data_IF_742267685854
#
_entry.id   IF_742267685854
#
_cell.length_a   1.000
_cell.length_b   1.000
_cell.length_c   1.000
_cell.angle_alpha   90.00
_cell.angle_beta   90.00
_cell.angle_gamma   90.00
#
_symmetry.space_group_name_H-M   'P 1'
#
loop_
_entity.id
_entity.type
_entity.pdbx_description
1 polymer ?
#
# COMPACT_ATOMS: atom_id res chain seq x y z
N UNK A 1 9.14 -14.28 -10.74
CA UNK A 1 9.26 -14.37 -9.79
C UNK A 1 8.60 -13.59 -9.30
N UNK A 2 7.99 -13.83 -7.91
CA UNK A 2 7.11 -13.47 -6.79
C UNK A 2 8.24 -11.96 -6.33
N UNK A 3 7.42 -10.92 -6.66
CA UNK A 3 8.29 -9.54 -6.50
C UNK A 3 7.43 -8.61 -4.97
N UNK A 4 8.26 -8.51 -4.03
CA UNK A 4 7.70 -7.45 -2.94
C UNK A 4 8.50 -6.18 -3.46
N UNK A 5 6.91 -4.92 -3.03
CA UNK A 5 7.25 -3.55 -3.12
C UNK A 5 7.00 -3.04 -1.47
N UNK A 6 7.77 -2.31 -0.89
CA UNK A 6 7.81 -1.76 0.60
C UNK A 6 7.64 -0.24 0.27
N UNK A 7 6.06 0.33 0.32
CA UNK A 7 6.10 1.43 -0.09
C UNK A 7 5.75 2.54 2.03
N UNK A 8 6.43 3.34 2.24
CA UNK A 8 6.53 4.40 3.26
C UNK A 8 5.64 5.39 2.84
N UNK A 9 4.70 5.56 3.94
CA UNK A 9 4.35 6.73 3.74
C UNK A 9 4.04 7.42 5.20
N UNK A 10 4.45 9.02 5.06
CA UNK A 10 4.74 10.15 6.46
C UNK A 10 3.71 10.43 6.89
N UNK A 11 2.76 10.67 7.75
CA UNK A 11 1.45 11.04 8.20
C UNK A 11 1.69 12.00 9.26
N UNK A 12 0.48 13.07 9.04
CA UNK A 12 0.32 13.35 10.60
C UNK A 12 -0.19 12.52 11.95
N UNK A 13 0.33 11.95 12.92
CA UNK A 13 0.21 11.31 13.91
C UNK A 13 -1.37 11.08 14.70
N UNK A 14 -2.52 12.47 14.60
CA UNK A 14 -2.97 12.82 15.21
C UNK A 14 -4.36 12.34 14.18
N UNK A 15 -4.15 11.91 12.82
CA UNK A 15 -4.93 11.34 11.79
C UNK A 15 -4.92 10.02 11.70
N UNK A 16 -4.53 9.02 12.50
CA UNK A 16 -4.02 7.53 12.37
C UNK A 16 -5.36 7.11 12.10
N UNK A 17 -6.11 6.89 12.93
CA UNK A 17 -7.51 6.33 12.81
C UNK A 17 -8.05 6.96 11.39
N UNK A 18 -8.37 8.19 11.07
CA UNK A 18 -8.69 7.92 9.87
C UNK A 18 -8.09 7.57 8.54
N UNK A 19 -6.52 7.36 8.51
CA UNK A 19 -5.43 6.57 7.46
C UNK A 19 -5.94 5.09 7.85
N UNK A 20 -6.23 4.78 8.87
CA UNK A 20 -6.30 3.21 8.68
C UNK A 20 -7.83 2.95 8.79
N UNK A 21 -8.56 3.50 8.84
CA UNK A 21 -10.22 3.63 8.07
C UNK A 21 -10.29 3.80 6.41
N UNK A 22 -9.35 4.49 6.31
CA UNK A 22 -9.07 4.59 4.43
C UNK A 22 -8.47 3.02 4.04
N UNK A 23 -6.94 2.54 4.76
CA UNK A 23 -6.99 1.43 4.36
C UNK A 23 -7.32 0.32 4.46
N UNK A 24 -8.62 0.07 5.46
CA UNK A 24 -9.24 -1.10 5.41
C UNK A 24 -10.07 -1.17 4.11
N UNK A 25 -10.49 -0.32 3.81
CA UNK A 25 -11.39 0.38 2.87
C UNK A 25 -11.30 0.64 1.47
N UNK A 26 -10.02 -0.25 1.11
CA UNK A 26 -9.26 0.13 0.17
C UNK A 26 -9.69 -1.03 -0.72
N UNK A 27 -10.31 -1.28 -2.05
CA UNK A 27 -10.38 -1.91 -2.93
C UNK A 27 -9.54 -2.43 -3.87
N UNK A 28 -8.32 -3.67 -3.35
CA UNK A 28 -7.48 -3.64 -4.59
C UNK A 28 -7.73 -4.91 -5.61
N UNK A 29 -9.40 -5.36 -5.66
CA UNK A 29 -9.53 -7.10 -6.58
C UNK A 29 -8.93 -6.15 -8.48
N UNK A 30 -9.40 -4.87 -8.36
CA UNK A 30 -8.44 -4.36 -9.85
C UNK A 30 -7.23 -4.32 -10.32
N UNK A 31 -6.26 -4.64 -9.21
CA UNK A 31 -5.00 -4.66 -8.90
C UNK A 31 -4.12 -6.49 -9.86
N UNK A 32 -3.79 -6.34 -10.90
CA UNK A 32 -3.81 -7.49 -11.35
C UNK A 32 -2.35 -8.13 -11.23
N UNK A 33 -2.30 -9.22 -10.93
CA UNK A 33 -0.96 -10.05 -10.13
C UNK A 33 -0.73 -9.26 -8.43
N UNK A 34 -1.85 -8.56 -8.05
CA UNK A 34 -1.50 -8.64 -6.65
C UNK A 34 -1.88 -9.60 -6.16
N UNK A 35 -1.19 -10.02 -4.91
CA UNK A 35 -1.07 -11.23 -4.33
C UNK A 35 -1.46 -11.07 -2.31
N UNK A 36 -0.88 -9.60 -2.16
CA UNK A 36 -0.95 -9.76 -0.98
C UNK A 36 -0.81 -7.86 -0.68
N UNK A 37 -1.92 -7.54 0.26
CA UNK A 37 -1.59 -6.31 1.05
C UNK A 37 -1.42 -5.85 2.48
N UNK A 38 -0.58 -5.60 2.84
CA UNK A 38 -0.25 -5.12 4.45
C UNK A 38 -0.08 -3.84 4.47
N UNK A 39 -0.83 -3.01 5.50
CA UNK A 39 -0.94 -2.01 5.81
C UNK A 39 -0.18 -1.48 7.70
N UNK A 40 0.92 -1.20 8.04
CA UNK A 40 1.52 -1.35 9.09
C UNK A 40 1.89 -0.27 9.81
N UNK A 41 1.72 0.25 10.94
CA UNK A 41 2.07 1.47 11.33
C UNK A 41 3.85 0.73 11.94
N UNK A 42 5.00 1.86 11.72
CA UNK A 42 6.37 1.51 11.45
C UNK A 42 6.78 2.64 12.70
N UNK A 43 6.44 4.09 12.52
CA UNK A 43 6.76 4.49 13.36
C UNK A 43 5.74 5.97 13.89
N UNK A 44 5.54 6.48 14.74
CA UNK A 44 4.61 7.73 15.25
C UNK A 44 4.14 8.03 14.12
N UNK A 45 4.82 8.81 13.24
CA UNK A 45 4.00 9.66 11.53
C UNK A 45 4.59 8.37 10.72
N UNK A 46 4.65 7.27 10.20
CA UNK A 46 4.90 6.35 9.46
C UNK A 46 4.35 5.09 9.58
N UNK A 47 3.74 5.03 7.87
CA UNK A 47 3.28 3.98 7.63
C UNK A 47 4.21 3.09 7.15
N UNK A 48 4.14 1.98 6.56
CA UNK A 48 4.80 0.59 6.14
C UNK A 48 3.72 -0.08 5.43
N UNK A 49 3.92 -0.15 4.00
CA UNK A 49 2.64 -0.36 2.91
C UNK A 49 3.08 -1.77 2.50
N UNK A 50 3.21 -2.96 2.45
CA UNK A 50 3.76 -4.37 1.90
C UNK A 50 2.74 -4.59 0.85
N UNK A 51 2.97 -4.43 -0.47
CA UNK A 51 2.55 -5.06 -1.49
C UNK A 51 2.82 -6.47 -1.97
N UNK A 52 2.33 -7.52 -2.01
CA UNK A 52 3.42 -8.53 -2.90
C UNK A 52 2.63 -8.59 -4.19
N UNK A 53 3.07 -9.06 -5.15
CA UNK A 53 3.13 -8.96 -6.64
C UNK A 53 3.10 -10.22 -7.13
N UNK A 54 3.14 -11.19 -8.29
CA UNK A 54 3.02 -12.22 -8.90
C UNK A 54 4.74 -12.25 -9.71
N UNK A 55 4.79 -10.90 -9.91
CA UNK A 55 6.22 -10.48 -10.69
C UNK A 55 6.66 -8.95 -10.82
N UNK A 56 7.72 -8.60 -11.14
CA UNK A 56 8.38 -7.06 -11.17
C UNK A 56 7.11 -6.04 -12.28
N UNK A 57 6.73 -7.01 -13.11
CA UNK A 57 6.45 -6.23 -14.09
C UNK A 57 4.34 -5.85 -13.80
N UNK A 58 3.94 -6.69 -13.21
CA UNK A 58 2.74 -6.63 -12.55
C UNK A 58 3.05 -5.26 -11.07
N UNK A 59 3.69 -5.36 -10.20
CA UNK A 59 4.38 -4.30 -9.72
C UNK A 59 4.17 -2.81 -10.52
N UNK A 60 4.92 -2.78 -11.52
CA UNK A 60 4.78 -1.38 -12.33
C UNK A 60 4.07 -1.19 -12.49
N UNK A 61 3.14 -1.76 -13.31
CA UNK A 61 1.71 -1.63 -14.22
C UNK A 61 0.75 -1.01 -12.92
N UNK A 62 0.84 -1.05 -11.64
CA UNK A 62 0.28 -0.59 -10.39
C UNK A 62 1.16 0.34 -9.65
N UNK A 63 2.14 1.05 -10.59
CA UNK A 63 2.44 2.07 -9.69
C UNK A 63 1.51 3.45 -9.68
N UNK A 64 0.94 3.91 -10.83
CA UNK A 64 0.26 4.72 -10.48
C UNK A 64 -1.03 4.85 -9.77
N UNK A 65 -1.79 4.13 -9.85
CA UNK A 65 -3.00 3.60 -8.54
C UNK A 65 -2.24 3.12 -7.14
N UNK A 66 -1.01 2.69 -7.02
CA UNK A 66 -0.64 2.99 -5.61
C UNK A 66 -0.15 4.62 -5.50
N UNK A 67 0.01 5.40 -6.39
CA UNK A 67 0.57 6.56 -5.48
C UNK A 67 -1.15 7.41 -5.79
N UNK A 68 -2.15 7.32 -6.65
CA UNK A 68 -2.83 7.86 -6.53
C UNK A 68 -3.99 7.71 -5.05
N UNK A 69 -3.89 6.30 -4.90
CA UNK A 69 -4.88 5.53 -3.92
C UNK A 69 -4.35 5.86 -2.13
N UNK A 70 -2.71 5.83 -2.19
CA UNK A 70 -1.79 6.20 -1.18
C UNK A 70 -1.75 7.49 -0.75
N UNK A 71 -1.89 8.85 -1.58
CA UNK A 71 -2.26 10.20 -1.59
C UNK A 71 -3.13 10.12 -0.53
#
# INVERSE_FOLDING_TARGET
MPYGRITKITFDPSRYDEMMAVAKNVDFSGWSGLRVLSVTRIAEDRLGIVAGYEDKAAADANVEKAKTTLS
#
